data_IF_749453782238
#
_entry.id   IF_749453782238
#
_cell.length_a   1.000
_cell.length_b   1.000
_cell.length_c   1.000
_cell.angle_alpha   90.00
_cell.angle_beta   90.00
_cell.angle_gamma   90.00
#
_symmetry.space_group_name_H-M   'P 1'
#
loop_
_entity.id
_entity.type
_entity.pdbx_description
1 polymer ?
#
# COMPACT_ATOMS: atom_id res chain seq x y z
N UNK A 1 -23.83 6.86 5.74
CA UNK A 1 -22.36 5.66 5.77
C UNK A 1 -21.16 6.63 6.08
N UNK A 2 -20.51 6.31 6.54
CA UNK A 2 -19.25 7.02 6.81
C UNK A 2 -17.93 7.05 5.23
N UNK A 3 -17.37 7.95 6.02
CA UNK A 3 -16.14 7.65 4.43
C UNK A 3 -15.21 6.44 5.04
N UNK A 4 -15.33 5.91 5.67
CA UNK A 4 -14.66 4.78 6.16
C UNK A 4 -15.39 3.32 5.50
N UNK A 5 -16.76 3.35 5.60
CA UNK A 5 -17.52 2.30 5.24
C UNK A 5 -17.70 2.01 3.72
N UNK A 6 -17.75 3.63 3.19
CA UNK A 6 -17.21 3.66 1.95
C UNK A 6 -15.87 3.47 0.98
N UNK A 7 -15.13 3.55 1.83
CA UNK A 7 -13.61 3.32 1.83
C UNK A 7 -13.33 1.76 1.47
N UNK A 8 -14.18 1.16 2.44
CA UNK A 8 -14.13 -0.36 2.91
C UNK A 8 -14.70 -1.13 1.78
N UNK A 9 -15.29 -0.19 1.04
CA UNK A 9 -16.77 -1.11 0.13
C UNK A 9 -16.30 -0.41 -1.21
N UNK A 10 -14.79 0.09 -1.36
CA UNK A 10 -15.08 0.88 -2.37
C UNK A 10 -14.57 0.35 -4.02
N UNK A 11 -14.43 -1.06 -3.85
CA UNK A 11 -14.23 -1.86 -5.13
C UNK A 11 -15.59 -2.52 -5.58
N UNK A 12 -16.34 -2.40 -4.23
CA UNK A 12 -17.58 -3.35 -4.25
C UNK A 12 -18.50 -2.01 -5.05
N UNK A 13 -18.17 -0.87 -4.48
CA UNK A 13 -19.20 0.50 -5.46
C UNK A 13 -19.00 0.81 -7.05
N UNK A 14 -17.30 0.62 -7.43
CA UNK A 14 -17.22 0.39 -8.70
C UNK A 14 -17.99 -0.49 -9.25
N UNK A 15 -17.41 -1.66 -9.06
CA UNK A 15 -18.42 -2.96 -8.90
C UNK A 15 -20.00 -2.63 -9.43
N UNK A 16 -20.27 -1.68 -8.42
CA UNK A 16 -22.52 -1.54 -8.86
C UNK A 16 -22.07 -0.38 -9.39
N UNK A 17 -20.97 0.65 -10.26
CA UNK A 17 -21.13 1.34 -10.78
C UNK A 17 -21.80 2.69 -9.79
N UNK A 18 -21.57 3.13 -8.65
CA UNK A 18 -22.38 3.45 -7.55
C UNK A 18 -21.73 4.69 -7.43
N UNK A 19 -21.94 5.91 -8.65
CA UNK A 19 -21.27 6.92 -8.75
C UNK A 19 -21.34 7.97 -7.59
N UNK A 20 -22.80 7.84 -7.31
CA UNK A 20 -23.35 8.99 -6.28
C UNK A 20 -22.61 8.75 -5.05
N UNK A 21 -22.57 7.36 -4.55
CA UNK A 21 -21.75 6.87 -3.36
C UNK A 21 -20.52 7.37 -2.94
N UNK A 22 -20.04 7.22 -4.47
CA UNK A 22 -18.16 7.47 -4.14
C UNK A 22 -18.04 9.12 -4.25
N UNK A 23 -19.07 9.47 -4.87
CA UNK A 23 -19.03 11.07 -5.08
C UNK A 23 -19.12 11.31 -3.45
N UNK A 24 -20.09 10.82 -3.25
CA UNK A 24 -20.46 11.73 -1.95
C UNK A 24 -19.84 11.95 -0.59
N UNK A 25 -18.81 11.01 -0.70
CA UNK A 25 -17.47 11.39 0.61
C UNK A 25 -16.48 11.96 0.37
N UNK A 26 -16.36 12.86 -0.72
CA UNK A 26 -15.19 13.87 -1.40
C UNK A 26 -15.68 15.32 -0.84
N UNK A 27 -14.91 16.08 -0.01
CA UNK A 27 -14.91 17.71 -0.45
C UNK A 27 -14.66 18.23 -1.62
N UNK A 28 -15.50 18.92 -2.12
CA UNK A 28 -15.55 19.46 -3.53
C UNK A 28 -15.32 18.52 -4.36
N UNK A 29 -14.31 18.69 -5.34
CA UNK A 29 -13.89 17.91 -7.00
C UNK A 29 -13.25 17.07 -6.06
N UNK A 30 -13.60 15.76 -6.91
CA UNK A 30 -12.70 14.16 -6.52
C UNK A 30 -11.61 14.43 -6.84
N UNK A 31 -10.34 14.01 -6.28
CA UNK A 31 -8.92 13.67 -6.65
C UNK A 31 -8.55 12.29 -6.12
N UNK A 32 -8.36 11.72 -7.49
CA UNK A 32 -7.79 9.94 -7.00
C UNK A 32 -6.41 9.80 -8.05
N UNK A 33 -5.51 9.09 -6.99
CA UNK A 33 -4.22 8.62 -7.98
C UNK A 33 -4.33 7.35 -8.20
N UNK A 34 -4.37 6.47 -9.20
CA UNK A 34 -3.90 5.19 -9.34
C UNK A 34 -3.30 4.35 -9.82
N UNK A 35 -2.77 3.05 -9.40
CA UNK A 35 -1.64 2.48 -10.61
C UNK A 35 -1.75 2.39 -11.86
N UNK A 36 -3.05 2.33 -12.21
CA UNK A 36 -3.65 1.69 -13.76
C UNK A 36 -3.37 3.14 -14.44
N UNK A 37 -4.82 4.65 -13.98
CA UNK A 37 -4.29 5.12 -14.43
C UNK A 37 -4.23 6.94 -14.33
N UNK A 38 -3.23 6.54 -12.96
CA UNK A 38 -2.47 7.63 -12.54
C UNK A 38 -3.36 8.88 -11.95
N UNK A 39 -3.18 9.78 -11.68
CA UNK A 39 -3.91 11.17 -11.26
C UNK A 39 -5.05 11.70 -11.83
N UNK A 40 -6.22 11.47 -11.64
CA UNK A 40 -7.60 11.66 -11.98
C UNK A 40 -8.25 12.69 -11.51
N UNK A 41 -8.44 14.38 -11.87
CA UNK A 41 -8.91 15.18 -11.46
C UNK A 41 -10.28 15.82 -11.57
N UNK A 42 -11.59 16.37 -10.85
CA UNK A 42 -12.68 16.56 -11.24
C UNK A 42 -13.79 15.16 -11.25
N UNK A 43 -15.11 15.81 -11.64
CA UNK A 43 -16.11 15.21 -11.12
C UNK A 43 -16.33 14.41 -12.57
N UNK A 44 -16.26 14.69 -13.53
CA UNK A 44 -16.41 14.38 -14.90
C UNK A 44 -15.39 13.31 -15.34
N UNK A 45 -14.08 13.36 -15.08
CA UNK A 45 -13.35 12.19 -15.20
C UNK A 45 -13.75 11.22 -14.29
N UNK A 46 -13.70 11.70 -13.02
CA UNK A 46 -14.06 10.74 -11.87
C UNK A 46 -15.31 9.79 -12.57
N UNK A 47 -16.46 10.28 -12.75
CA UNK A 47 -17.58 9.34 -13.52
C UNK A 47 -16.75 8.61 -14.13
N UNK A 48 -16.39 9.14 -15.48
CA UNK A 48 -15.36 8.72 -16.30
C UNK A 48 -14.39 7.53 -15.90
N UNK A 49 -13.88 7.48 -15.10
CA UNK A 49 -12.80 6.30 -14.21
C UNK A 49 -13.86 5.25 -13.47
N UNK A 50 -15.15 5.49 -13.42
CA UNK A 50 -15.54 4.89 -11.98
C UNK A 50 -16.16 3.83 -13.27
N UNK A 51 -16.74 4.39 -14.70
CA UNK A 51 -17.43 3.95 -15.99
C UNK A 51 -16.24 2.97 -16.15
N UNK A 52 -15.19 2.98 -16.26
CA UNK A 52 -13.93 2.52 -17.04
C UNK A 52 -13.53 1.49 -15.96
N UNK A 53 -13.40 1.36 -14.98
CA UNK A 53 -13.33 0.51 -13.79
C UNK A 53 -14.35 -0.89 -13.82
N UNK A 54 -15.54 0.21 -13.68
CA UNK A 54 -16.67 -1.13 -13.21
C UNK A 54 -16.55 -1.74 -14.40
N UNK A 55 -16.53 -1.59 -15.91
CA UNK A 55 -16.26 -2.66 -17.26
C UNK A 55 -15.06 -3.34 -16.91
N UNK A 56 -14.12 -3.20 -16.35
CA UNK A 56 -12.87 -3.49 -16.02
C UNK A 56 -13.24 -4.93 -15.09
N UNK A 57 -13.47 -4.58 -13.84
CA UNK A 57 -14.11 -5.34 -13.02
C UNK A 57 -15.29 -6.47 -13.45
N UNK A 58 -16.03 -6.04 -13.86
CA UNK A 58 -17.22 -6.21 -14.62
C UNK A 58 -16.54 -7.78 -15.77
N UNK A 59 -15.62 -7.33 -16.17
CA UNK A 59 -14.42 -8.82 -16.75
C UNK A 59 -13.42 -9.61 -16.10
N UNK A 60 -13.92 -9.52 -15.06
CA UNK A 60 -13.23 -10.28 -13.86
C UNK A 60 -14.25 -10.82 -12.95
N UNK A 61 -14.72 -12.37 -11.96
CA UNK A 61 -15.02 -12.13 -10.88
C UNK A 61 -14.26 -11.70 -9.37
N UNK A 62 -14.85 -10.71 -9.44
CA UNK A 62 -13.98 -10.26 -7.93
C UNK A 62 -14.99 -10.35 -7.33
N UNK A 63 -13.89 -10.62 -6.11
CA UNK A 63 -14.12 -11.02 -4.86
C UNK A 63 -13.60 -10.11 -3.90
N UNK A 64 -14.00 -9.34 -2.86
CA UNK A 64 -13.41 -8.13 -2.09
C UNK A 64 -13.45 -8.88 -0.93
N UNK A 65 -12.18 -8.97 -0.02
CA UNK A 65 -11.92 -9.11 1.66
C UNK A 65 -11.31 -7.86 2.24
N UNK A 66 -11.58 -7.58 3.15
CA UNK A 66 -11.50 -6.39 4.28
C UNK A 66 -10.15 -7.02 4.97
N UNK A 67 -9.51 -6.31 5.03
CA UNK A 67 -7.56 -6.85 5.49
C UNK A 67 -7.97 -6.12 7.09
N UNK A 68 -7.89 -4.86 7.39
CA UNK A 68 -7.37 -3.62 8.32
C UNK A 68 -7.83 -2.75 7.83
N UNK A 69 -7.69 -1.84 8.90
CA UNK A 69 -7.92 -0.28 8.71
C UNK A 69 -7.50 0.77 9.75
N UNK A 70 -6.45 1.56 9.29
CA UNK A 70 -5.86 2.65 10.01
C UNK A 70 -6.44 4.05 10.34
N UNK A 71 -6.53 4.67 11.26
CA UNK A 71 -7.61 6.11 11.23
C UNK A 71 -6.46 7.12 12.20
N UNK A 72 -6.79 8.32 11.46
CA UNK A 72 -6.11 9.45 12.77
C UNK A 72 -7.21 10.51 12.00
N UNK A 73 -6.98 11.35 13.18
CA UNK A 73 -8.06 12.31 12.58
C UNK A 73 -7.82 13.47 11.24
N UNK A 74 -6.55 13.00 10.64
CA UNK A 74 -6.31 13.60 9.05
C UNK A 74 -6.11 12.57 8.20
N UNK A 75 -6.41 11.00 8.59
CA UNK A 75 -6.20 10.57 7.41
C UNK A 75 -6.84 9.19 7.61
N UNK A 76 -6.84 8.10 6.49
CA UNK A 76 -7.64 6.88 7.17
C UNK A 76 -7.16 6.30 5.71
N UNK A 77 -6.71 4.77 6.27
CA UNK A 77 -5.96 3.84 5.49
C UNK A 77 -7.10 2.90 5.39
N UNK A 78 -7.33 2.04 4.45
CA UNK A 78 -8.25 0.87 4.55
C UNK A 78 -7.36 -0.59 3.26
N UNK A 79 -7.32 -1.33 4.13
CA UNK A 79 -6.18 -2.42 3.48
C UNK A 79 -7.12 -3.22 3.19
N UNK A 80 -7.47 -3.64 1.69
CA UNK A 80 -8.48 -4.92 0.89
C UNK A 80 -7.41 -6.00 0.63
N UNK A 81 -7.87 -7.03 0.29
CA UNK A 81 -7.86 -7.98 -0.51
C UNK A 81 -8.34 -8.06 -1.55
N UNK A 82 -7.74 -8.14 -3.06
CA UNK A 82 -8.79 -8.28 -3.96
C UNK A 82 -8.85 -9.77 -5.05
N UNK A 83 -9.47 -10.54 -4.52
CA UNK A 83 -9.98 -11.96 -5.43
C UNK A 83 -10.21 -11.67 -6.93
N UNK A 84 -9.04 -11.86 -8.07
CA UNK A 84 -9.24 -11.37 -9.19
C UNK A 84 -9.92 -12.69 -10.36
N UNK A 85 -10.61 -13.03 -10.84
CA UNK A 85 -10.72 -14.36 -11.63
C UNK A 85 -10.68 -14.06 -13.13
N UNK A 86 -9.93 -14.04 -14.20
CA UNK A 86 -10.03 -14.00 -15.25
C UNK A 86 -9.44 -15.26 -16.41
N UNK A 87 -10.58 -16.24 -16.98
CA UNK A 87 -10.29 -17.17 -17.65
C UNK A 87 -10.36 -18.47 -16.61
N UNK A 88 -9.12 -19.27 -16.98
CA UNK A 88 -8.06 -20.17 -15.87
C UNK A 88 -7.50 -19.59 -14.83
N UNK A 89 -7.05 -18.12 -14.76
CA UNK A 89 -5.86 -17.71 -13.42
C UNK A 89 -7.10 -16.92 -12.65
N UNK A 90 -6.58 -17.13 -11.09
CA UNK A 90 -6.86 -16.84 -10.15
C UNK A 90 -5.78 -16.04 -9.45
N UNK A 91 -5.82 -14.92 -8.85
CA UNK A 91 -5.33 -14.35 -8.67
C UNK A 91 -5.72 -13.37 -7.15
N UNK A 92 -5.18 -13.28 -5.99
CA UNK A 92 -5.22 -12.12 -5.12
C UNK A 92 -4.23 -10.71 -5.42
N UNK A 93 -4.88 -9.49 -5.02
CA UNK A 93 -4.22 -8.49 -5.16
C UNK A 93 -4.21 -7.68 -3.98
N UNK A 94 -3.32 -7.66 -3.21
CA UNK A 94 -3.47 -6.81 -2.22
C UNK A 94 -3.46 -5.12 -1.95
N UNK A 95 -4.35 -4.31 -1.64
CA UNK A 95 -4.66 -3.13 -2.11
C UNK A 95 -4.94 -2.29 -1.26
N UNK A 96 -4.13 -1.19 -0.66
CA UNK A 96 -4.28 0.04 0.35
C UNK A 96 -4.78 1.09 -0.40
N UNK A 97 -5.93 2.09 0.31
CA UNK A 97 -6.12 2.59 -0.07
C UNK A 97 -6.10 4.37 0.93
N UNK A 98 -5.25 4.77 0.77
CA UNK A 98 -4.83 6.30 1.56
C UNK A 98 -5.73 7.35 1.01
N UNK A 99 -6.43 7.64 2.21
CA UNK A 99 -7.24 9.19 2.12
C UNK A 99 -6.85 10.04 3.03
N UNK A 100 -6.45 11.55 2.61
CA UNK A 100 -6.70 12.13 3.31
C UNK A 100 -8.07 12.84 3.61
N UNK A 101 -8.05 13.55 4.67
CA UNK A 101 -9.26 13.98 5.15
C UNK A 101 -9.24 15.68 5.03
N UNK A 102 -10.16 16.49 5.29
CA UNK A 102 -10.66 17.77 5.59
C UNK A 102 -12.61 17.34 5.92
N UNK A 103 -11.90 17.43 7.26
CA UNK A 103 -12.73 17.34 8.41
C UNK A 103 -13.27 15.70 8.26
N UNK A 104 -15.03 15.59 8.24
CA UNK A 104 -15.45 14.20 7.82
C UNK A 104 -15.79 13.82 5.98
N UNK A 105 -14.65 14.60 5.66
CA UNK A 105 -15.32 14.36 4.13
C UNK A 105 -13.52 14.33 3.61
N UNK A 106 -13.37 13.80 2.60
CA UNK A 106 -12.04 13.24 2.02
C UNK A 106 -11.80 14.42 0.79
N UNK A 107 -10.29 14.87 1.13
CA UNK A 107 -9.99 15.77 0.05
C UNK A 107 -9.08 14.89 -1.18
N UNK A 108 -8.10 13.95 -0.79
CA UNK A 108 -7.64 13.37 -1.32
C UNK A 108 -7.79 11.28 -1.26
N UNK A 109 -7.31 11.28 -2.29
CA UNK A 109 -7.33 9.19 -2.35
C UNK A 109 -5.67 8.98 -3.23
N UNK A 110 -5.38 8.36 -2.60
CA UNK A 110 -4.12 7.35 -3.14
C UNK A 110 -4.74 5.56 -3.03
N UNK A 111 -4.12 5.40 -4.33
CA UNK A 111 -4.47 3.69 -4.21
C UNK A 111 -3.54 3.07 -4.30
N UNK A 112 -2.76 2.56 -3.85
CA UNK A 112 -1.65 0.84 -3.75
C UNK A 112 -1.49 -0.24 -3.80
N UNK A 113 -1.32 -0.57 -5.47
CA UNK A 113 -1.13 -2.23 -5.54
C UNK A 113 -0.17 -2.20 -6.45
N UNK A 114 0.43 -3.66 -6.10
CA UNK A 114 1.42 -4.34 -7.69
C UNK A 114 0.61 -4.09 -8.84
N UNK A 115 1.65 -4.02 -10.20
CA UNK A 115 0.95 -4.47 -11.54
C UNK A 115 1.34 -5.56 -12.08
N UNK A 116 2.66 -6.23 -10.68
CA UNK A 116 2.93 -7.37 -11.78
C UNK A 116 2.04 -8.61 -11.59
N UNK A 117 1.48 -8.80 -10.74
CA UNK A 117 0.19 -9.61 -10.49
C UNK A 117 -0.48 -9.86 -11.85
N UNK A 118 -1.18 -8.76 -11.97
CA UNK A 118 -2.08 -7.81 -13.49
C UNK A 118 -1.45 -8.03 -14.78
N UNK A 119 0.12 -8.22 -14.69
CA UNK A 119 0.72 -7.67 -16.07
C UNK A 119 1.58 -8.36 -16.16
N UNK A 120 2.28 -9.16 -15.07
CA UNK A 120 3.63 -9.65 -15.75
C UNK A 120 4.95 -9.03 -15.80
N UNK A 121 4.71 -7.43 -15.31
CA UNK A 121 5.71 -6.82 -15.17
C UNK A 121 5.30 -5.56 -14.43
N UNK A 122 6.37 -4.70 -13.81
CA UNK A 122 6.55 -4.00 -12.60
C UNK A 122 5.79 -2.30 -13.73
N UNK A 123 5.01 -1.52 -13.30
CA UNK A 123 4.81 0.05 -13.83
C UNK A 123 5.49 1.06 -12.39
N UNK A 124 6.79 1.70 -13.55
CA UNK A 124 7.30 2.75 -12.33
C UNK A 124 6.19 3.72 -12.19
N UNK A 125 5.66 3.93 -10.95
CA UNK A 125 5.05 4.87 -10.69
C UNK A 125 5.76 6.35 -10.07
N UNK A 126 6.02 7.31 -10.35
CA UNK A 126 6.26 9.00 -10.27
C UNK A 126 6.03 9.36 -8.51
N UNK A 127 6.87 9.65 -7.76
CA UNK A 127 6.46 10.00 -6.66
C UNK A 127 5.29 10.80 -6.63
N UNK A 128 4.28 10.69 -5.81
CA UNK A 128 2.63 11.49 -5.68
C UNK A 128 2.71 12.55 -4.54
N UNK A 129 3.73 12.24 -3.71
CA UNK A 129 3.55 13.24 -2.74
C UNK A 129 5.35 13.75 -2.43
N UNK A 130 5.78 14.25 -1.88
CA UNK A 130 7.15 15.59 -1.00
C UNK A 130 7.84 14.26 -0.26
N UNK A 131 8.93 14.26 0.26
CA UNK A 131 9.26 13.88 1.46
C UNK A 131 8.74 14.95 2.63
N UNK A 132 8.23 14.75 3.54
CA UNK A 132 8.24 15.02 4.96
C UNK A 132 9.44 15.38 5.70
N UNK A 133 9.53 16.91 6.33
CA UNK A 133 10.38 16.72 7.31
C UNK A 133 10.22 16.71 8.30
N UNK A 134 10.74 16.36 9.10
CA UNK A 134 9.95 16.47 10.67
C UNK A 134 8.94 15.18 11.00
N UNK A 135 9.09 14.07 10.16
CA UNK A 135 7.79 13.34 10.43
C UNK A 135 7.96 12.63 11.95
N UNK A 136 6.57 12.70 11.93
CA UNK A 136 6.46 12.22 13.70
C UNK A 136 5.87 10.77 13.42
N UNK A 137 7.08 9.24 13.73
CA UNK A 137 7.22 8.26 13.08
C UNK A 137 6.68 7.50 14.67
N UNK A 138 6.33 6.29 15.00
CA UNK A 138 6.27 5.40 16.00
C UNK A 138 8.03 5.00 16.14
N UNK A 139 8.29 4.71 16.99
CA UNK A 139 9.75 4.34 17.26
C UNK A 139 10.37 3.11 16.37
N UNK A 140 8.96 1.97 16.94
CA UNK A 140 9.46 0.73 16.53
C UNK A 140 9.28 0.79 14.79
N UNK A 141 8.55 1.90 14.10
CA UNK A 141 8.76 2.02 12.31
C UNK A 141 10.14 2.70 12.55
N UNK A 142 10.61 3.63 13.30
CA UNK A 142 12.22 4.33 12.89
C UNK A 142 13.02 3.59 13.08
N UNK A 143 13.06 2.07 14.07
CA UNK A 143 13.68 0.97 14.33
C UNK A 143 13.93 0.27 13.13
N UNK A 144 13.08 0.12 12.54
CA UNK A 144 12.69 -0.67 11.64
C UNK A 144 13.42 0.08 10.13
N UNK A 145 12.86 0.90 9.70
CA UNK A 145 13.22 1.92 8.42
C UNK A 145 14.85 1.74 8.70
N UNK A 146 15.65 2.75 9.87
CA UNK A 146 17.09 2.78 10.43
C UNK A 146 18.00 1.14 9.72
N UNK A 147 17.31 0.11 10.01
CA UNK A 147 17.74 -1.65 10.16
C UNK A 147 17.45 -1.61 8.23
N UNK A 148 16.45 -1.09 7.83
CA UNK A 148 15.96 -1.63 6.26
C UNK A 148 17.15 -0.82 5.79
N UNK A 149 17.41 0.70 5.64
CA UNK A 149 18.45 1.25 4.76
C UNK A 149 19.83 0.93 4.78
N UNK A 150 20.27 0.55 6.29
CA UNK A 150 21.35 -0.05 6.67
C UNK A 150 21.55 -1.52 6.03
N UNK A 151 20.52 -2.42 5.60
CA UNK A 151 20.42 -3.54 5.50
C UNK A 151 21.18 -4.59 6.68
N UNK A 152 20.46 -4.05 7.58
CA UNK A 152 20.80 -4.89 9.17
C UNK A 152 19.54 -6.15 8.61
N UNK A 153 19.20 -7.09 8.43
CA UNK A 153 18.23 -7.95 7.94
C UNK A 153 18.35 -8.86 9.69
N UNK A 154 19.70 -8.81 10.22
CA UNK A 154 19.51 -9.98 11.87
C UNK A 154 18.47 -8.54 12.65
N UNK A 155 18.55 -7.04 12.55
CA UNK A 155 18.25 -6.36 13.71
C UNK A 155 16.92 -6.34 13.10
N UNK A 156 16.12 -6.42 11.66
CA UNK A 156 15.19 -6.47 11.52
C UNK A 156 14.17 -7.97 12.28
N UNK A 157 14.44 -9.10 11.85
CA UNK A 157 13.99 -9.95 12.38
C UNK A 157 13.91 -10.07 13.53
N UNK A 158 15.18 -9.45 14.76
CA UNK A 158 14.26 -8.99 16.08
C UNK A 158 13.49 -8.06 16.49
N UNK A 159 13.27 -7.39 15.39
CA UNK A 159 11.62 -5.91 15.68
C UNK A 159 10.90 -6.68 15.94
N UNK A 160 10.40 -7.82 14.97
CA UNK A 160 9.03 -8.86 14.98
C UNK A 160 9.16 -9.78 16.31
N UNK A 161 7.66 -10.36 16.27
CA UNK A 161 7.44 -11.38 17.28
C UNK A 161 7.62 -12.87 16.51
N UNK A 162 7.78 -13.88 17.73
CA UNK A 162 7.89 -14.96 17.14
C UNK A 162 7.32 -15.47 15.95
N UNK A 163 6.10 -15.25 15.91
CA UNK A 163 5.57 -15.51 15.20
C UNK A 163 4.62 -14.21 13.77
N UNK A 164 5.46 -13.03 13.87
CA UNK A 164 5.17 -11.66 12.75
C UNK A 164 5.36 -12.38 11.82
N UNK A 165 4.95 -11.43 10.58
CA UNK A 165 5.59 -11.45 9.35
C UNK A 165 5.43 -10.21 8.15
N UNK A 166 6.00 -10.72 7.60
CA UNK A 166 6.25 -9.72 6.46
C UNK A 166 5.53 -10.01 4.31
N UNK A 167 4.77 -9.16 4.46
CA UNK A 167 4.28 -9.54 2.79
C UNK A 167 4.22 -8.74 1.71
N UNK A 168 4.62 -9.11 0.91
CA UNK A 168 4.88 -8.51 -0.33
C UNK A 168 4.01 -7.96 -1.13
N UNK A 169 4.17 -7.11 -2.22
CA UNK A 169 3.01 -6.40 -3.03
C UNK A 169 2.35 -7.15 -3.75
N UNK A 170 3.13 -8.03 -4.14
CA UNK A 170 2.78 -9.19 -5.48
C UNK A 170 1.33 -9.84 -5.03
N UNK A 171 1.14 -10.55 -3.67
CA UNK A 171 -0.20 -11.47 -3.25
C UNK A 171 0.39 -11.72 -2.09
N UNK A 172 -0.99 -12.71 -1.11
CA UNK A 172 -0.28 -12.64 0.07
C UNK A 172 -0.01 -14.54 0.39
N UNK A 173 0.20 -14.82 -1.48
CA UNK A 173 0.97 -16.26 -1.11
C UNK A 173 3.15 -15.72 -0.96
N UNK A 174 3.17 -14.17 -1.26
CA UNK A 174 4.36 -14.13 -0.89
C UNK A 174 4.45 -13.71 0.65
N UNK A 175 4.33 -14.27 1.55
CA UNK A 175 3.77 -13.96 2.80
C UNK A 175 5.37 -14.85 3.47
N UNK A 176 6.46 -14.03 4.38
CA UNK A 176 7.50 -14.42 5.02
C UNK A 176 7.14 -14.38 6.45
N UNK A 177 6.27 -15.47 7.37
CA UNK A 177 6.04 -15.82 8.60
C UNK A 177 6.90 -16.40 9.47
N UNK A 178 7.54 -16.25 10.67
CA UNK A 178 8.27 -15.94 11.70
C UNK A 178 9.68 -16.09 11.20
N UNK A 179 10.31 -16.65 12.59
CA UNK A 179 11.59 -15.63 12.19
C UNK A 179 12.41 -16.00 11.45
N UNK A 180 12.37 -17.82 11.06
CA UNK A 180 12.75 -18.68 9.49
C UNK A 180 12.42 -17.41 8.68
N UNK A 181 11.41 -17.68 8.29
CA UNK A 181 10.61 -16.74 7.03
C UNK A 181 11.33 -15.81 6.57
N UNK A 182 11.10 -14.39 8.00
CA UNK A 182 11.50 -13.47 8.13
C UNK A 182 13.28 -13.55 7.34
N UNK A 183 13.82 -13.95 8.91
CA UNK A 183 15.39 -14.29 7.98
C UNK A 183 15.77 -14.55 6.89
N UNK A 184 14.97 -15.70 5.83
CA UNK A 184 15.34 -16.10 4.75
C UNK A 184 14.75 -14.69 4.09
N UNK A 185 13.42 -14.34 3.75
CA UNK A 185 13.32 -12.69 3.03
C UNK A 185 14.08 -11.68 3.18
N UNK A 186 14.93 -11.61 4.70
CA UNK A 186 15.08 -10.37 4.78
C UNK A 186 16.69 -10.68 4.36
N UNK A 187 17.64 -11.79 4.61
CA UNK A 187 18.54 -12.01 4.20
C UNK A 187 18.89 -12.13 2.32
N UNK A 188 17.84 -12.38 1.60
CA UNK A 188 17.80 -12.52 0.24
C UNK A 188 18.23 -11.51 -0.18
N UNK A 189 16.62 -10.45 0.33
CA UNK A 189 16.33 -9.09 -0.42
C UNK A 189 17.31 -8.12 -0.05
N UNK A 190 17.50 -8.10 1.21
CA UNK A 190 19.44 -7.28 1.79
C UNK A 190 20.79 -7.75 1.21
N UNK A 191 20.74 -8.66 0.62
CA UNK A 191 22.38 -9.31 0.36
C UNK A 191 23.27 -8.57 -0.08
N UNK A 192 22.60 -7.08 -0.92
CA UNK A 192 23.34 -6.22 -1.56
C UNK A 192 23.36 -4.93 -1.18
N UNK A 193 22.78 -4.90 0.17
CA UNK A 193 22.74 -3.59 0.95
C UNK A 193 20.94 -3.36 1.17
N UNK A 194 20.94 -2.38 1.52
CA UNK A 194 19.80 -1.89 2.27
C UNK A 194 18.90 -1.01 1.27
N UNK A 195 17.42 -0.88 1.86
CA UNK A 195 16.52 -0.51 0.45
C UNK A 195 16.37 1.46 1.58
N UNK A 196 16.73 2.00 0.73
CA UNK A 196 16.42 3.71 1.15
C UNK A 196 15.01 3.97 0.54
N UNK A 197 14.21 4.46 1.41
CA UNK A 197 13.23 5.09 1.58
C UNK A 197 13.09 6.80 1.69
N UNK A 198 12.09 7.57 0.89
CA UNK A 198 11.89 8.68 1.83
C UNK A 198 10.58 8.72 1.75
N UNK A 199 10.45 9.07 3.01
CA UNK A 199 9.23 9.17 4.42
C UNK A 199 7.96 10.60 3.75
N UNK A 200 7.18 10.01 2.91
CA UNK A 200 6.24 11.12 2.77
C UNK A 200 5.21 12.07 3.86
N UNK A 201 4.32 10.75 4.41
CA UNK A 201 3.87 11.00 5.07
C UNK A 201 3.55 9.34 6.33
N UNK A 202 2.96 9.63 7.45
CA UNK A 202 2.61 9.08 8.29
C UNK A 202 1.42 9.25 9.13
N UNK A 203 0.46 7.68 9.02
CA UNK A 203 -1.02 7.78 10.24
C UNK A 203 -0.27 6.54 11.49
N UNK A 204 -0.80 7.21 12.28
CA UNK A 204 -0.49 6.17 13.30
C UNK A 204 -1.94 5.99 14.32
N UNK A 205 -2.49 4.78 14.99
CA UNK A 205 -3.72 4.61 15.85
C UNK A 205 -3.57 4.28 16.55
N UNK A 206 -2.44 4.00 17.28
CA UNK A 206 -1.75 3.24 18.69
C UNK A 206 -1.33 1.98 18.32
N UNK A 207 -1.69 1.07 17.31
CA UNK A 207 -1.25 -0.25 16.72
C UNK A 207 -0.49 -0.20 15.74
N UNK A 208 -1.45 0.35 14.27
CA UNK A 208 -0.76 0.38 13.00
C UNK A 208 -0.34 2.00 12.42
N UNK A 209 1.20 1.40 12.19
CA UNK A 209 1.34 2.50 11.64
C UNK A 209 1.48 2.94 9.89
N UNK A 210 1.15 3.39 8.99
CA UNK A 210 1.32 3.64 7.42
C UNK A 210 2.12 4.83 7.05
N UNK A 211 2.60 4.26 6.51
CA UNK A 211 3.85 5.08 6.16
C UNK A 211 4.07 5.09 4.28
N UNK A 212 3.70 6.09 3.43
CA UNK A 212 3.82 6.59 2.16
C UNK A 212 5.26 7.21 2.17
N UNK A 213 5.89 6.58 1.01
CA UNK A 213 7.40 6.61 0.91
C UNK A 213 7.62 6.77 -0.25
N UNK A 214 8.58 7.49 -0.88
CA UNK A 214 9.60 7.17 -1.95
C UNK A 214 10.61 6.43 -2.37
N UNK A 215 10.79 4.63 -3.05
CA UNK A 215 11.99 4.41 -3.15
C UNK A 215 12.97 4.76 -3.41
N UNK A 216 14.31 4.88 -2.91
CA UNK A 216 15.30 5.65 -3.96
C UNK A 216 16.53 4.94 -4.47
N UNK A 217 16.15 3.90 -3.87
CA UNK A 217 17.65 3.03 -3.54
C UNK A 217 17.57 1.36 -3.20
N UNK A 218 18.07 0.56 -3.55
CA UNK A 218 17.91 -0.67 -2.95
C UNK A 218 19.06 -1.39 -3.20
N UNK A 219 20.53 -1.75 -2.26
CA UNK A 219 21.08 -2.33 -2.58
C UNK A 219 22.18 -1.56 -2.95
N UNK A 220 22.72 -1.42 -3.79
CA UNK A 220 23.82 -0.66 -4.82
C UNK A 220 23.39 -0.09 -5.79
N UNK A 221 21.93 -0.50 -5.74
CA UNK A 221 21.06 0.21 -7.19
C UNK A 221 20.62 1.54 -6.85
N UNK A 222 20.90 2.68 -7.53
CA UNK A 222 20.00 3.73 -7.55
C UNK A 222 18.80 3.43 -8.47
N UNK A 223 17.61 3.53 -7.92
CA UNK A 223 16.26 3.35 -8.35
C UNK A 223 15.73 4.64 -9.13
N UNK A 224 14.92 4.47 -10.03
CA UNK A 224 14.06 5.46 -10.34
C UNK A 224 13.06 5.67 -9.31
N UNK A 225 12.93 6.96 -8.18
CA UNK A 225 12.08 7.40 -7.42
C UNK A 225 10.56 7.12 -7.88
N UNK A 226 10.27 6.24 -6.59
CA UNK A 226 8.60 4.96 -7.38
C UNK A 226 7.99 5.32 -5.98
N UNK A 227 7.11 5.27 -6.01
CA UNK A 227 5.68 5.72 -4.93
C UNK A 227 5.49 4.32 -4.28
N UNK A 228 4.94 4.58 -3.00
CA UNK A 228 4.81 2.58 -2.50
C UNK A 228 4.29 3.28 -1.30
N UNK A 229 3.34 2.13 -0.58
CA UNK A 229 3.07 2.82 0.80
C UNK A 229 3.12 1.27 1.75
N UNK A 230 3.75 1.38 2.77
CA UNK A 230 3.65 0.16 3.98
C UNK A 230 2.73 0.19 5.29
N UNK A 231 2.61 -0.70 5.88
CA UNK A 231 1.70 -0.98 7.13
C UNK A 231 2.34 -1.94 7.86
N UNK A 232 2.79 -0.84 9.22
CA UNK A 232 3.52 -1.53 10.19
C UNK A 232 2.62 -1.82 11.21
N UNK A 233 2.30 -3.39 11.81
CA UNK A 233 1.55 -3.06 12.77
C UNK A 233 2.04 -3.92 13.85
N UNK A 234 1.80 -2.82 15.15
CA UNK A 234 3.15 -3.30 16.60
C UNK A 234 1.65 -4.85 17.21
N UNK A 235 2.75 -5.87 17.52
CA UNK A 235 1.99 -6.92 18.03
C UNK A 235 2.21 -7.05 19.76
N UNK A 236 2.57 -7.80 20.07
CA UNK A 236 2.45 -7.98 21.54
C UNK A 236 3.89 -7.25 22.20
N UNK A 237 4.35 -7.23 23.48
CA UNK A 237 5.62 -6.95 24.08
C UNK A 237 6.50 -6.13 22.77
N UNK A 238 5.92 -4.93 22.65
CA UNK A 238 6.24 -3.77 21.74
C UNK A 238 6.68 -4.24 20.67
N UNK A 239 7.01 -5.62 20.10
CA UNK A 239 7.51 -5.66 18.61
C UNK A 239 6.14 -6.00 17.72
N UNK A 240 6.95 -6.13 16.28
CA UNK A 240 6.18 -5.96 15.34
C UNK A 240 5.20 -7.04 14.89
N UNK A 241 4.02 -7.02 14.66
CA UNK A 241 3.48 -8.78 13.76
C UNK A 241 3.35 -8.49 13.04
N UNK A 242 3.19 -7.51 12.20
CA UNK A 242 3.22 -7.44 10.34
C UNK A 242 4.34 -6.02 9.80
N UNK A 243 4.55 -6.48 8.86
CA UNK A 243 4.80 -5.35 7.50
C UNK A 243 4.21 -5.46 6.61
N UNK A 244 3.23 -4.59 5.86
CA UNK A 244 2.65 -5.46 4.93
C UNK A 244 2.71 -4.33 3.58
N UNK A 245 3.60 -4.58 2.70
CA UNK A 245 3.87 -3.59 1.68
C UNK A 245 2.53 -3.47 0.57
N UNK A 246 2.50 -2.49 0.04
CA UNK A 246 1.88 -2.11 -1.20
C UNK A 246 2.51 -1.03 -2.07
N UNK A 247 3.32 -1.62 -3.26
CA UNK A 247 3.69 -0.69 -4.03
C UNK A 247 4.06 -1.29 -5.39
N UNK A 248 4.70 -0.76 -6.07
CA UNK A 248 4.83 -1.79 -7.72
C UNK A 248 6.76 -1.58 -7.84
N UNK A 249 7.68 -1.70 -6.89
CA UNK A 249 8.89 -1.22 -6.78
C UNK A 249 9.83 -1.86 -7.87
N UNK A 250 10.23 -1.66 -9.20
CA UNK A 250 11.52 -2.72 -9.87
C UNK A 250 12.47 -3.31 -8.79
N UNK A 251 12.55 -4.62 -8.30
CA UNK A 251 13.88 -5.26 -7.74
C UNK A 251 15.09 -4.50 -8.57
N UNK A 252 16.18 -4.78 -8.07
CA UNK A 252 17.51 -4.95 -8.89
C UNK A 252 17.74 -6.13 -9.34
N UNK A 253 17.80 -6.21 -11.07
CA UNK A 253 18.32 -6.91 -11.88
C UNK A 253 16.90 -7.50 -12.40
N UNK A 254 15.74 -7.07 -12.55
CA UNK A 254 14.96 -6.57 -12.74
C UNK A 254 14.17 -6.01 -14.06
N UNK A 255 13.57 -5.79 -15.39
CA UNK A 255 12.97 -4.91 -16.07
C UNK A 255 11.86 -4.47 -15.73
N UNK A 256 11.82 -3.00 -15.87
CA UNK A 256 9.98 -2.63 -15.30
C UNK A 256 9.38 -2.89 -16.97
#
# INVERSE_FOLDING_TARGET
MTVVETLKDFFILLQKEDTEKLLSIFVGEPVIDTPMEGRITGREEFISFVGRQHQWLKGHDVGQQFVEITVSVQRVCVELLLYLQHDTRSMDLPVAIVADLDGDKVSAIRIYHSMWPLTGRHRVRKPLLEPAKGLEEPDFVKQYMQALDSGDAATIVNLFEDDGYAREPSSSEYTHSGRSGLNNFYSTILKDGGISLKHCTATFDGKRAVIEYIAAGWGKTELPPQAGVAVYELGKNWKMHAARIYDDVTPPGEAA
#
